data_IF_144299461696
#
_entry.id   IF_144299461696
#
_cell.length_a   1.000
_cell.length_b   1.000
_cell.length_c   1.000
_cell.angle_alpha   90.00
_cell.angle_beta   90.00
_cell.angle_gamma   90.00
#
_symmetry.space_group_name_H-M   'P 1'
#
loop_
_entity.id
_entity.type
_entity.pdbx_description
1 polymer ?
#
# COMPACT_ATOMS: atom_id res chain seq x y z
N UNK A 1 8.27 9.92 22.29
CA UNK A 1 8.15 10.35 20.76
C UNK A 1 8.29 9.23 19.84
N UNK A 2 7.64 8.74 19.74
CA UNK A 2 7.48 7.49 18.56
C UNK A 2 7.70 8.65 16.64
N UNK A 3 8.60 8.70 16.19
CA UNK A 3 8.69 9.24 14.99
C UNK A 3 8.51 8.55 14.16
N UNK A 4 7.02 8.38 13.69
CA UNK A 4 6.13 7.20 12.91
C UNK A 4 6.60 7.93 11.62
N UNK A 5 7.40 7.20 10.75
CA UNK A 5 7.98 7.64 9.54
C UNK A 5 6.93 6.37 8.46
N UNK A 6 6.17 7.19 7.52
CA UNK A 6 5.24 6.70 6.51
C UNK A 6 6.08 6.27 5.59
N UNK A 7 5.97 5.25 5.35
CA UNK A 7 7.07 4.65 4.08
C UNK A 7 6.36 5.41 2.38
N UNK A 8 4.75 5.76 2.22
CA UNK A 8 4.90 6.47 1.42
C UNK A 8 5.45 7.91 0.94
N UNK A 9 5.46 8.45 2.30
CA UNK A 9 6.04 9.72 2.09
C UNK A 9 8.02 9.61 2.16
N UNK A 10 8.69 8.96 2.29
CA UNK A 10 9.81 9.02 2.05
C UNK A 10 9.93 9.10 0.71
N UNK A 11 10.60 10.46 0.10
CA UNK A 11 11.17 10.84 -1.06
C UNK A 11 12.70 10.24 -1.43
N UNK A 12 13.42 10.40 -0.50
CA UNK A 12 14.85 9.97 -0.29
C UNK A 12 15.02 8.55 0.34
N UNK A 13 16.25 7.85 0.30
CA UNK A 13 16.94 7.12 1.20
C UNK A 13 18.75 7.89 0.97
N UNK A 14 19.09 7.84 2.36
CA UNK A 14 20.52 8.09 2.51
C UNK A 14 21.69 7.15 2.82
N UNK A 15 22.08 6.69 1.71
CA UNK A 15 22.96 5.23 1.97
C UNK A 15 24.19 5.48 2.11
N UNK A 16 25.51 4.73 2.32
CA UNK A 16 26.78 5.42 2.21
C UNK A 16 27.23 5.69 0.80
N UNK A 17 26.89 5.09 0.13
CA UNK A 17 26.92 5.40 -1.07
C UNK A 17 26.38 7.17 -1.77
N UNK A 18 25.43 7.90 -0.72
CA UNK A 18 24.84 8.82 -1.35
C UNK A 18 23.23 9.31 -0.83
N UNK A 19 22.78 10.27 -1.62
CA UNK A 19 20.47 9.64 -1.43
C UNK A 19 20.00 9.28 -3.29
N UNK A 20 19.39 8.41 -2.63
CA UNK A 20 18.83 7.51 -3.66
C UNK A 20 17.54 7.78 -3.74
N UNK A 21 16.77 8.64 -4.77
CA UNK A 21 15.44 9.13 -4.78
C UNK A 21 14.67 8.24 -5.26
N UNK A 22 13.76 7.99 -4.46
CA UNK A 22 12.85 7.28 -3.97
C UNK A 22 11.48 7.64 -5.02
N UNK A 23 11.14 6.77 -6.02
CA UNK A 23 9.72 6.80 -7.05
C UNK A 23 8.65 6.87 -5.89
N UNK A 24 7.82 7.88 -6.27
CA UNK A 24 6.80 7.77 -4.60
C UNK A 24 5.63 6.34 -4.74
N UNK A 25 5.45 6.15 -3.59
CA UNK A 25 5.10 4.81 -3.25
C UNK A 25 5.95 3.27 -3.55
N UNK A 26 7.06 3.79 -3.75
CA UNK A 26 8.04 2.47 -3.98
C UNK A 26 8.85 2.01 -2.92
N UNK A 27 8.78 2.97 -1.83
CA UNK A 27 9.46 2.61 -0.32
C UNK A 27 8.98 1.53 0.23
N UNK A 28 9.39 0.42 0.49
CA UNK A 28 8.86 -0.74 1.27
C UNK A 28 10.19 -1.11 2.17
N UNK A 29 9.32 -0.65 3.42
CA UNK A 29 9.76 -1.65 4.91
C UNK A 29 9.27 -3.28 4.78
N UNK A 30 10.30 -4.52 5.11
CA UNK A 30 9.32 -5.67 5.49
C UNK A 30 10.78 -6.75 5.73
N UNK A 31 10.21 -7.60 5.59
CA UNK A 31 11.09 -9.13 5.72
C UNK A 31 11.71 -9.40 4.44
N UNK A 32 12.96 -9.50 4.43
CA UNK A 32 13.59 -9.30 2.83
C UNK A 32 14.82 -10.26 3.66
N UNK A 33 14.69 -11.43 2.10
CA UNK A 33 16.21 -12.42 2.12
C UNK A 33 17.03 -11.35 1.35
N UNK A 34 18.26 -11.79 2.54
CA UNK A 34 19.88 -11.18 1.70
C UNK A 34 20.60 -12.32 1.75
N UNK A 35 21.73 -12.34 0.90
CA UNK A 35 22.44 -13.24 0.57
C UNK A 35 23.61 -12.58 1.56
N UNK A 36 24.02 -13.91 2.32
CA UNK A 36 25.23 -13.78 3.00
C UNK A 36 26.52 -13.78 2.37
N UNK A 37 27.21 -13.02 2.32
CA UNK A 37 28.43 -12.90 1.22
C UNK A 37 29.17 -13.43 1.12
N UNK A 38 29.72 -14.40 0.37
CA UNK A 38 31.70 -14.18 -0.17
C UNK A 38 31.94 -15.94 -0.31
N UNK A 39 31.40 -17.08 0.14
CA UNK A 39 32.33 -18.50 0.36
C UNK A 39 31.53 -19.53 -0.84
N UNK A 40 30.06 -18.77 -1.33
CA UNK A 40 29.50 -19.68 -2.29
C UNK A 40 28.35 -20.50 -1.51
N UNK A 41 28.40 -20.57 -0.05
CA UNK A 41 27.71 -21.02 0.76
C UNK A 41 26.21 -20.28 0.72
N UNK A 42 25.07 -20.72 0.22
CA UNK A 42 23.98 -19.90 0.35
C UNK A 42 23.55 -19.96 2.18
N UNK A 43 24.55 -19.70 2.54
CA UNK A 43 23.89 -19.38 4.55
C UNK A 43 22.79 -18.27 4.51
N UNK A 44 21.58 -19.03 4.03
CA UNK A 44 20.28 -18.05 4.32
C UNK A 44 20.63 -17.32 5.67
N UNK A 45 20.97 -16.04 5.78
CA UNK A 45 20.60 -15.17 6.90
C UNK A 45 19.59 -14.86 7.70
N UNK A 46 18.43 -15.82 6.83
CA UNK A 46 17.33 -15.45 7.88
C UNK A 46 16.49 -14.39 7.04
N UNK A 47 15.36 -14.33 6.94
CA UNK A 47 14.27 -13.04 6.63
C UNK A 47 14.69 -12.07 7.61
N UNK A 48 15.57 -10.71 7.36
CA UNK A 48 15.99 -9.51 8.24
C UNK A 48 15.18 -8.50 7.76
N UNK A 49 14.56 -7.59 8.59
CA UNK A 49 14.07 -6.27 8.14
C UNK A 49 15.26 -5.47 7.28
N UNK A 50 14.64 -5.17 6.22
CA UNK A 50 15.41 -4.84 4.67
C UNK A 50 14.19 -3.28 4.19
N UNK A 51 15.05 -2.95 3.51
CA UNK A 51 13.97 -1.74 2.63
C UNK A 51 14.09 -1.89 0.91
N UNK A 52 13.33 -1.25 0.28
CA UNK A 52 13.14 -1.76 -0.97
C UNK A 52 12.71 -0.45 -1.59
N UNK A 53 13.20 0.19 -2.83
CA UNK A 53 12.74 1.07 -3.43
C UNK A 53 12.83 1.17 -4.98
N UNK A 54 12.31 1.95 -5.58
CA UNK A 54 12.47 2.24 -6.99
C UNK A 54 12.49 3.46 -7.55
N UNK A 55 13.79 3.83 -7.79
CA UNK A 55 14.09 5.10 -7.85
C UNK A 55 13.57 6.05 -9.43
N UNK A 56 13.75 7.29 -9.63
CA UNK A 56 12.63 7.60 -10.35
C UNK A 56 13.50 7.53 -11.84
N UNK A 57 15.03 6.76 -12.19
CA UNK A 57 15.20 5.97 -13.50
C UNK A 57 14.96 4.60 -13.61
N UNK A 58 14.10 4.14 -12.97
CA UNK A 58 13.68 2.61 -12.41
C UNK A 58 14.37 1.72 -12.03
N UNK A 59 15.46 1.86 -11.34
CA UNK A 59 16.72 0.87 -10.70
C UNK A 59 15.50 0.51 -9.72
N UNK A 60 16.06 -0.39 -9.03
CA UNK A 60 15.50 -1.36 -7.93
C UNK A 60 16.91 -1.23 -6.77
N UNK A 61 16.76 -0.11 -5.91
CA UNK A 61 17.59 -0.04 -4.64
C UNK A 61 16.96 -1.07 -3.69
N UNK A 62 18.04 -1.87 -2.90
CA UNK A 62 17.05 -2.83 -1.84
C UNK A 62 18.46 -3.12 -1.06
N UNK A 63 18.05 -3.07 0.34
CA UNK A 63 19.20 -3.64 1.47
C UNK A 63 18.61 -3.72 2.58
N UNK A 64 19.41 -3.48 3.63
CA UNK A 64 19.23 -4.44 5.05
C UNK A 64 18.44 -2.64 5.40
N UNK A 65 17.89 -2.28 6.63
CA UNK A 65 17.35 -1.62 7.19
C UNK A 65 18.46 -0.93 7.67
N UNK A 66 19.43 -1.45 8.23
CA UNK A 66 20.74 -1.35 9.32
C UNK A 66 21.27 -0.37 8.12
N UNK A 67 21.52 -0.14 7.24
CA UNK A 67 22.33 0.29 5.60
C UNK A 67 21.33 1.76 5.57
N UNK A 68 20.51 2.47 5.85
CA UNK A 68 20.06 3.26 6.13
C UNK A 68 20.46 4.28 6.61
N UNK A 69 20.77 5.27 6.21
CA UNK A 69 21.56 6.22 7.07
C UNK A 69 20.96 7.62 7.92
N UNK A 70 20.01 7.96 6.85
CA UNK A 70 18.61 8.79 7.18
C UNK A 70 17.54 8.57 5.63
N UNK A 71 16.25 9.15 5.97
CA UNK A 71 15.51 9.07 5.26
C UNK A 71 15.05 10.56 5.17
N UNK A 72 14.38 11.47 3.80
CA UNK A 72 14.23 12.32 3.41
C UNK A 72 12.68 11.88 3.22
N UNK A 73 11.76 12.54 3.92
CA UNK A 73 10.51 12.80 3.64
C UNK A 73 10.35 13.74 2.83
N UNK A 74 8.87 13.63 2.11
CA UNK A 74 8.61 14.56 1.07
C UNK A 74 7.92 15.52 2.24
N UNK A 75 8.42 16.79 2.21
CA UNK A 75 8.74 18.14 3.28
C UNK A 75 6.96 18.04 3.24
N UNK A 76 6.13 18.05 4.51
CA UNK A 76 4.74 18.30 5.35
C UNK A 76 4.37 19.64 4.89
N UNK A 77 5.22 20.44 4.35
CA UNK A 77 4.52 21.73 4.03
C UNK A 77 4.01 21.74 2.24
N UNK A 78 2.72 21.91 2.51
CA UNK A 78 1.62 21.86 1.41
C UNK A 78 1.85 21.32 0.16
N UNK A 79 1.66 20.58 0.03
CA UNK A 79 0.65 19.58 -1.16
C UNK A 79 -0.61 18.98 0.06
N UNK A 80 -1.75 19.55 -0.76
CA UNK A 80 -2.71 18.68 -0.54
C UNK A 80 -2.52 16.84 -0.78
N UNK A 81 -2.58 16.47 0.09
CA UNK A 81 -2.74 14.60 -0.25
C UNK A 81 -3.77 14.66 -0.75
N UNK A 82 -3.68 13.37 -1.82
CA UNK A 82 -4.86 13.09 -2.84
C UNK A 82 -5.85 12.07 -1.61
N UNK A 83 -6.95 12.20 -1.78
CA UNK A 83 -8.10 11.29 -1.16
C UNK A 83 -7.19 9.69 -0.45
N UNK A 84 -6.58 9.10 -2.27
CA UNK A 84 -6.09 7.74 -1.51
C UNK A 84 -4.92 7.88 -1.06
N UNK A 85 -4.31 8.80 -0.64
CA UNK A 85 -2.78 8.83 -0.40
C UNK A 85 -3.05 9.18 0.98
N UNK A 86 -4.27 10.31 1.61
CA UNK A 86 -4.98 10.18 3.12
C UNK A 86 -5.92 9.13 3.52
N UNK A 87 -6.06 8.26 3.11
CA UNK A 87 -6.54 6.80 3.22
C UNK A 87 -5.49 5.97 3.67
N UNK A 88 -4.55 5.70 3.28
CA UNK A 88 -2.85 5.28 3.11
C UNK A 88 -2.58 5.77 4.62
N UNK A 89 -2.17 6.97 4.56
CA UNK A 89 -2.05 7.96 5.73
C UNK A 89 -2.81 7.13 7.10
N UNK A 90 -3.88 7.25 7.33
CA UNK A 90 -4.80 6.85 8.29
C UNK A 90 -5.16 6.02 8.57
N UNK A 91 -4.72 4.97 7.30
CA UNK A 91 -4.88 3.30 7.71
C UNK A 91 -3.37 2.60 8.35
N UNK A 92 -2.32 3.46 8.21
CA UNK A 92 -0.80 3.22 8.55
C UNK A 92 -0.95 2.03 6.98
N UNK A 93 -1.30 2.42 6.33
CA UNK A 93 -1.05 1.48 4.84
C UNK A 93 -0.36 2.02 3.25
N UNK A 94 -0.07 1.60 2.65
CA UNK A 94 -0.24 1.80 1.61
C UNK A 94 -0.60 1.52 0.34
N UNK A 95 -0.27 2.48 -0.84
CA UNK A 95 -1.11 2.30 -2.31
C UNK A 95 -0.42 1.33 -2.96
N UNK A 96 -1.36 0.28 -3.14
CA UNK A 96 -0.61 -1.06 -4.13
C UNK A 96 -1.54 -0.74 -5.31
N UNK A 97 -0.36 -0.57 -6.52
CA UNK A 97 -0.71 -0.51 -8.12
C UNK A 97 -0.80 -1.78 -8.88
N UNK A 98 -1.90 -2.15 -9.23
CA UNK A 98 -1.82 -3.57 -10.16
C UNK A 98 -2.74 -3.33 -11.21
N UNK A 99 -1.45 -3.47 -12.00
CA UNK A 99 -2.47 -2.92 -13.77
C UNK A 99 -2.73 -1.52 -13.80
N UNK A 100 -3.56 -1.10 -13.97
CA UNK A 100 -4.44 0.25 -13.88
C UNK A 100 -5.38 0.37 -12.37
N UNK A 101 -5.54 -0.46 -11.56
CA UNK A 101 -5.89 -0.76 -10.30
C UNK A 101 -5.68 -0.30 -9.40
N UNK A 102 -5.82 0.18 -7.89
CA UNK A 102 -5.24 0.67 -7.38
C UNK A 102 -5.81 0.01 -6.01
N UNK A 103 -5.21 -0.26 -5.27
CA UNK A 103 -5.82 -0.57 -3.37
C UNK A 103 -4.87 -0.09 -2.15
N UNK A 104 -5.36 -0.16 -1.45
CA UNK A 104 -4.94 0.31 0.08
C UNK A 104 -4.49 -0.97 0.55
N UNK A 105 -2.80 -1.41 1.34
CA UNK A 105 -2.92 -2.41 1.76
C UNK A 105 -2.22 -1.90 3.28
N UNK A 106 -2.81 -2.40 4.39
CA UNK A 106 -1.99 -2.01 5.76
C UNK A 106 -1.98 -3.08 7.08
N UNK A 107 -1.64 -3.19 7.79
CA UNK A 107 -1.63 -4.13 8.53
C UNK A 107 -2.10 -3.76 9.82
N UNK A 108 -3.21 -4.76 10.72
CA UNK A 108 -3.90 -4.37 11.47
C UNK A 108 -4.18 -5.76 12.38
N UNK A 109 -3.92 -5.96 13.92
CA UNK A 109 -3.59 -6.91 14.74
C UNK A 109 -2.70 -8.48 14.49
N UNK A 110 -1.63 -7.52 13.89
CA UNK A 110 -0.98 -8.87 13.26
C UNK A 110 -1.05 -9.73 11.71
N UNK A 111 -2.24 -8.86 11.37
CA UNK A 111 -2.70 -9.83 10.01
C UNK A 111 -2.34 -8.41 8.82
N UNK A 112 -2.45 -8.57 7.75
CA UNK A 112 -2.12 -7.93 6.73
C UNK A 112 -3.99 -7.81 5.55
N UNK A 113 -4.32 -6.88 5.62
CA UNK A 113 -5.62 -6.68 4.99
C UNK A 113 -5.19 -5.60 3.50
N UNK A 114 -6.39 -5.96 2.55
CA UNK A 114 -6.67 -4.69 1.61
C UNK A 114 -7.94 -4.57 1.52
N UNK A 115 -7.99 -2.78 0.92
CA UNK A 115 -9.12 -2.15 0.96
C UNK A 115 -9.27 -1.82 -0.89
N UNK A 116 -9.79 -2.06 -1.57
CA UNK A 116 -10.04 -1.76 -2.96
C UNK A 116 -11.32 -1.48 -3.49
N UNK A 117 -12.02 -0.80 -4.67
CA UNK A 117 -13.18 -0.78 -5.27
C UNK A 117 -13.34 -2.00 -6.37
N UNK A 118 -14.09 -3.00 -5.90
CA UNK A 118 -14.82 -3.74 -6.38
C UNK A 118 -16.18 -3.63 -7.70
N UNK A 119 -16.20 -4.39 -8.37
CA UNK A 119 -17.23 -4.57 -8.87
C UNK A 119 -18.66 -5.73 -8.46
N UNK A 120 -19.88 -5.72 -8.03
CA UNK A 120 -20.95 -6.40 -7.08
C UNK A 120 -22.10 -6.63 -8.07
N UNK A 121 -23.16 -7.31 -7.41
CA UNK A 121 -24.36 -7.20 -8.40
C UNK A 121 -25.03 -5.78 -7.91
N UNK A 122 -24.73 -4.80 -7.41
CA UNK A 122 -25.61 -3.86 -6.77
C UNK A 122 -24.52 -2.65 -6.94
N UNK A 123 -23.58 -2.75 -8.29
CA UNK A 123 -22.70 -2.02 -8.44
C UNK A 123 -21.29 -1.47 -8.29
N UNK A 124 -20.25 -0.82 -7.86
CA UNK A 124 -18.90 -0.48 -7.82
C UNK A 124 -19.53 -0.40 -6.19
N UNK A 125 -18.31 -1.02 -5.21
CA UNK A 125 -18.44 -1.10 -3.93
C UNK A 125 -16.91 -1.54 -3.64
N UNK A 126 -16.61 -0.44 -2.55
CA UNK A 126 -15.30 -0.83 -2.24
C UNK A 126 -15.23 -2.42 -0.80
N UNK A 127 -14.25 -3.04 -1.02
CA UNK A 127 -14.06 -4.54 -0.58
C UNK A 127 -12.68 -4.18 0.32
N UNK A 128 -13.34 -4.54 1.22
CA UNK A 128 -12.28 -5.13 2.14
C UNK A 128 -12.21 -6.49 2.72
N UNK A 129 -10.88 -7.27 2.71
CA UNK A 129 -10.28 -8.51 3.52
C UNK A 129 -9.36 -8.57 3.81
N UNK A 130 -8.89 -9.60 4.44
CA UNK A 130 -6.98 -9.97 4.52
C UNK A 130 -6.67 -10.33 3.15
N UNK A 131 -5.22 -10.04 2.94
CA UNK A 131 -4.33 -10.48 1.35
C UNK A 131 -4.94 -11.70 1.22
N UNK A 132 -5.18 -12.17 0.15
CA UNK A 132 -5.23 -13.31 -0.55
C UNK A 132 -6.87 -13.75 -0.18
N UNK A 133 -7.82 -13.28 0.15
CA UNK A 133 -8.73 -14.03 0.49
C UNK A 133 -10.30 -12.98 0.18
N UNK A 134 -9.93 -12.92 -1.12
CA UNK A 134 -10.89 -12.24 -1.35
C UNK A 134 -12.51 -12.37 -2.01
N UNK A 135 -12.71 -14.06 -1.56
CA UNK A 135 -14.01 -14.73 -1.60
C UNK A 135 -14.54 -14.03 -0.36
N UNK A 136 -13.78 -13.91 1.33
CA UNK A 136 -13.75 -13.47 1.90
C UNK A 136 -14.77 -12.03 2.15
N UNK A 137 -14.24 -11.35 0.93
CA UNK A 137 -14.33 -10.02 0.95
C UNK A 137 -16.09 -9.94 1.77
N UNK A 138 -15.64 -8.52 3.35
CA UNK A 138 -17.03 -8.15 3.63
C UNK A 138 -17.11 -6.63 2.63
N UNK A 139 -18.84 -6.51 2.18
CA UNK A 139 -19.23 -5.19 1.72
C UNK A 139 -19.45 -4.52 3.49
N UNK A 140 -18.60 -2.89 3.44
CA UNK A 140 -18.42 -2.17 4.61
C UNK A 140 -19.48 -1.84 5.64
N UNK A 141 -20.81 -2.47 5.21
CA UNK A 141 -22.51 -2.28 5.52
C UNK A 141 -22.42 -2.88 7.07
N UNK A 142 -21.65 -4.21 7.41
CA UNK A 142 -22.34 -5.00 8.38
C UNK A 142 -21.35 -5.19 9.38
N UNK A 143 -19.71 -4.41 9.74
CA UNK A 143 -19.08 -5.05 11.00
C UNK A 143 -19.34 -4.41 12.29
N UNK A 144 -19.32 -5.43 12.93
CA UNK A 144 -19.68 -5.01 14.91
C UNK A 144 -17.98 -4.99 15.67
N UNK A 145 -17.69 -4.02 16.28
CA UNK A 145 -16.85 -4.03 17.39
C UNK A 145 -15.48 -4.02 17.34
N UNK A 146 -14.75 -3.83 15.37
CA UNK A 146 -13.82 -2.97 15.45
C UNK A 146 -12.95 -3.23 14.33
N UNK A 147 -13.50 -3.07 13.05
CA UNK A 147 -12.73 -3.27 11.79
C UNK A 147 -12.10 -2.06 10.73
N UNK A 148 -10.63 -1.42 11.61
CA UNK A 148 -9.98 -0.32 11.11
C UNK A 148 -10.60 0.54 10.71
N UNK A 149 -10.66 2.12 11.22
CA UNK A 149 -12.00 1.71 12.30
C UNK A 149 -12.98 2.40 11.30
N UNK A 150 -14.07 1.34 11.26
CA UNK A 150 -14.72 1.09 9.89
C UNK A 150 -14.77 1.51 8.77
N UNK A 151 -13.40 0.78 8.43
CA UNK A 151 -12.72 0.73 7.16
C UNK A 151 -12.39 2.16 6.79
N UNK A 152 -11.22 2.98 7.66
CA UNK A 152 -11.38 4.46 7.64
C UNK A 152 -12.38 5.08 7.51
N UNK A 153 -13.37 4.78 8.12
CA UNK A 153 -14.95 5.52 8.19
C UNK A 153 -15.19 5.70 6.81
N UNK A 154 -15.60 4.51 5.50
CA UNK A 154 -16.47 4.12 4.98
C UNK A 154 -15.85 5.22 3.44
N UNK A 155 -14.66 4.29 3.39
CA UNK A 155 -13.36 4.98 2.52
C UNK A 155 -13.47 6.30 2.09
N UNK A 156 -13.69 7.10 3.29
CA UNK A 156 -13.46 8.60 3.22
C UNK A 156 -14.86 9.07 2.87
N UNK A 157 -15.94 8.70 2.86
CA UNK A 157 -17.05 8.85 2.01
C UNK A 157 -17.08 8.85 0.21
N UNK A 158 -16.72 7.40 0.01
CA UNK A 158 -16.47 6.95 -1.64
C UNK A 158 -15.41 8.43 -1.97
N UNK A 159 -14.07 8.28 -1.64
CA UNK A 159 -13.25 9.31 -1.71
C UNK A 159 -13.79 10.75 -2.43
N UNK A 160 -14.77 11.32 -1.28
CA UNK A 160 -15.52 12.53 -1.46
C UNK A 160 -17.02 12.53 -2.77
N UNK A 161 -17.47 11.43 -3.35
CA UNK A 161 -18.25 11.12 -3.49
C UNK A 161 -18.06 11.12 -5.47
N UNK A 162 -16.63 11.25 -5.96
CA UNK A 162 -15.94 10.85 -6.96
C UNK A 162 -15.24 9.77 -7.38
N UNK A 163 -15.44 9.20 -6.04
CA UNK A 163 -15.17 7.57 -6.00
C UNK A 163 -14.47 6.81 -7.45
N UNK A 164 -12.50 6.61 -7.38
CA UNK A 164 -12.39 5.71 -8.60
C UNK A 164 -11.09 4.96 -7.82
N UNK A 165 -11.24 3.99 -7.97
CA UNK A 165 -10.37 2.68 -8.82
C UNK A 165 -10.93 2.24 -9.89
N UNK A 166 -10.34 2.54 -11.22
CA UNK A 166 -10.39 2.43 -12.79
C UNK A 166 -11.57 1.20 -13.29
N UNK A 167 -11.51 1.28 -14.71
CA UNK A 167 -13.04 1.44 -15.39
C UNK A 167 -13.90 -0.12 -15.10
N UNK A 168 -14.87 -0.29 -14.27
CA UNK A 168 -16.19 -0.82 -14.74
C UNK A 168 -16.57 -0.83 -16.29
N UNK A 169 -15.96 -1.56 -17.01
CA UNK A 169 -16.18 -2.30 -18.51
C UNK A 169 -17.33 -3.16 -18.00
N UNK A 170 -18.64 -2.82 -17.99
CA UNK A 170 -19.56 -4.57 -17.43
C UNK A 170 -20.32 -4.05 -16.69
N UNK A 171 -21.80 -2.90 -16.85
CA UNK A 171 -22.82 -3.31 -16.34
C UNK A 171 -23.45 -4.32 -17.48
N UNK A 172 -24.19 -5.69 -16.87
CA UNK A 172 -24.23 -6.68 -17.61
C UNK A 172 -25.57 -6.31 -18.90
N UNK A 173 -25.53 -5.90 -19.98
CA UNK A 173 -26.51 -5.82 -20.72
C UNK A 173 -27.53 -6.76 -20.50
N UNK A 174 -28.66 -5.82 -19.78
CA UNK A 174 -29.90 -6.37 -19.57
C UNK A 174 -30.27 -7.39 -20.73
N UNK A 175 -31.05 -8.14 -20.21
CA UNK A 175 -31.50 -9.12 -21.47
C UNK A 175 -32.23 -8.29 -22.46
N UNK A 176 -31.77 -8.40 -23.77
CA UNK A 176 -32.35 -8.29 -24.93
C UNK A 176 -33.84 -9.47 -24.69
N UNK A 177 -34.99 -8.25 -24.59
CA UNK A 177 -35.67 -9.14 -24.97
C UNK A 177 -35.65 -8.82 -26.49
N UNK A 178 -35.71 -10.03 -27.34
CA UNK A 178 -36.52 -10.49 -28.21
C UNK A 178 -37.81 -10.77 -27.88
#
# INVERSE_FOLDING_TARGET
MSLHVNANEVAAVLLTDGWHEAKSGTFRVGPFAFAGATDGSSADIGRQPGFRLTTGEGSVVTGPLSSVLAVRLEAAQDQERTPLQELAYRLDGRIVTVGDAESVRFVHAGEDFEVWLGATKYGPRWLFAAVGDREGAVDYGFAEKDPVEQVARAVMGDLKAGMRPGRIQGAPDGPSTD
#
